data_IF_343423223788
#
_entry.id   IF_343423223788
#
_cell.length_a   1.000
_cell.length_b   1.000
_cell.length_c   1.000
_cell.angle_alpha   90.00
_cell.angle_beta   90.00
_cell.angle_gamma   90.00
#
_symmetry.space_group_name_H-M   'P 1'
#
loop_
_entity.id
_entity.type
_entity.pdbx_description
1 polymer ?
#
# COMPACT_ATOMS: atom_id res chain seq x y z
N UNK A 1 5.08 -13.97 6.14
CA UNK A 1 3.74 -13.46 6.97
C UNK A 1 2.56 -14.04 5.99
N UNK A 2 1.77 -14.59 6.75
CA UNK A 2 0.40 -15.04 6.82
C UNK A 2 -0.42 -13.50 6.69
N UNK A 3 -1.93 -13.44 6.25
CA UNK A 3 -2.74 -12.29 6.40
C UNK A 3 -3.45 -12.20 7.89
N UNK A 4 -3.09 -13.47 8.38
CA UNK A 4 -3.81 -13.50 9.95
C UNK A 4 -2.47 -12.47 10.50
N UNK A 5 -1.23 -12.84 11.16
CA UNK A 5 -0.44 -12.22 11.45
C UNK A 5 -0.18 -10.68 11.05
N UNK A 6 -0.46 -10.40 9.69
CA UNK A 6 -0.21 -8.83 9.22
C UNK A 6 -1.82 -8.19 9.95
N UNK A 7 -2.90 -8.98 10.10
CA UNK A 7 -4.42 -8.14 10.81
C UNK A 7 -3.43 -8.10 11.90
N UNK A 8 -3.02 -9.16 12.85
CA UNK A 8 -2.94 -8.69 14.41
C UNK A 8 -1.55 -7.84 14.70
N UNK A 9 -1.28 -7.53 13.92
CA UNK A 9 -0.04 -6.67 13.98
C UNK A 9 -0.33 -5.49 13.86
N UNK A 10 -1.35 -5.00 12.13
CA UNK A 10 -2.05 -4.17 12.22
C UNK A 10 -2.75 -3.70 13.32
N UNK A 11 -3.82 -4.45 13.71
CA UNK A 11 -4.27 -4.10 14.95
C UNK A 11 -4.01 -3.65 16.41
N UNK A 12 -2.82 -4.25 16.26
CA UNK A 12 -1.84 -3.94 17.37
C UNK A 12 -0.90 -2.47 17.61
N UNK A 13 -1.07 -1.96 15.98
CA UNK A 13 -0.28 -0.48 16.06
C UNK A 13 -1.46 0.65 15.07
N UNK A 14 -2.62 0.66 15.18
CA UNK A 14 -3.65 1.67 14.81
C UNK A 14 -3.25 2.39 16.11
N UNK A 15 -3.63 3.62 16.08
CA UNK A 15 -3.78 4.30 17.26
C UNK A 15 -5.11 4.08 18.21
N UNK A 16 -4.95 4.00 19.75
CA UNK A 16 -6.39 3.55 20.01
C UNK A 16 -7.88 4.47 19.62
N UNK A 17 -7.66 5.23 19.19
CA UNK A 17 -8.90 6.12 18.53
C UNK A 17 -9.29 5.60 16.69
N UNK A 18 -8.95 4.97 16.51
CA UNK A 18 -8.61 4.63 15.04
C UNK A 18 -9.17 3.71 14.90
N UNK A 19 -10.35 3.45 13.83
CA UNK A 19 -11.11 2.25 13.19
C UNK A 19 -10.83 1.56 12.11
N UNK A 20 -10.11 0.50 11.54
CA UNK A 20 -9.67 -0.20 10.77
C UNK A 20 -10.82 -0.65 9.64
N UNK A 21 -10.91 0.26 8.78
CA UNK A 21 -11.52 0.03 7.29
C UNK A 21 -10.88 -0.63 6.55
N UNK A 22 -10.15 -1.36 6.40
CA UNK A 22 -9.54 -3.05 5.74
C UNK A 22 -8.20 -2.94 5.58
N UNK A 23 -6.85 -3.52 4.97
CA UNK A 23 -6.34 -3.89 4.92
C UNK A 23 -5.78 -4.59 3.42
N UNK A 24 -4.39 -4.45 2.74
CA UNK A 24 -4.44 -5.11 1.65
C UNK A 24 -2.72 -5.44 1.01
N UNK A 25 -2.46 -6.45 0.94
CA UNK A 25 -1.07 -6.11 0.39
C UNK A 25 -0.85 -5.49 -1.07
N UNK A 26 0.49 -4.39 -0.71
CA UNK A 26 0.90 -4.22 -2.53
C UNK A 26 2.46 -4.05 -2.17
N UNK A 27 3.01 -4.05 -3.77
CA UNK A 27 4.09 -4.00 -4.10
C UNK A 27 4.54 -2.30 -4.54
N UNK A 28 5.52 -2.10 -4.13
CA UNK A 28 6.60 -0.72 -5.17
C UNK A 28 7.60 -1.57 -5.82
N UNK A 29 6.78 -1.20 -7.02
CA UNK A 29 8.05 -1.67 -8.14
C UNK A 29 9.90 -1.11 -8.43
N UNK A 30 10.79 -1.55 -8.74
CA UNK A 30 12.00 -0.72 -8.99
C UNK A 30 12.01 0.41 -9.52
N UNK A 31 12.33 1.22 -9.75
CA UNK A 31 12.88 2.24 -10.99
C UNK A 31 12.74 1.89 -12.56
N UNK A 32 12.54 1.87 -13.86
CA UNK A 32 12.65 0.98 -14.48
C UNK A 32 14.03 0.79 -14.90
N UNK A 33 14.81 2.50 -14.47
CA UNK A 33 15.80 2.74 -14.89
C UNK A 33 17.32 1.98 -14.23
N UNK A 34 17.09 1.31 -13.08
CA UNK A 34 17.79 0.69 -11.96
C UNK A 34 17.91 -0.85 -13.00
N UNK A 35 17.38 -0.94 -13.82
CA UNK A 35 17.04 -2.54 -14.83
C UNK A 35 18.92 -2.20 -15.70
N UNK A 36 18.69 -0.93 -16.05
CA UNK A 36 19.40 -0.62 -16.65
C UNK A 36 21.30 -0.75 -16.19
N UNK A 37 20.92 -0.68 -15.10
CA UNK A 37 22.26 0.19 -14.10
C UNK A 37 23.05 -1.19 -13.75
N UNK A 38 21.80 -1.83 -12.66
CA UNK A 38 22.00 -3.35 -11.87
C UNK A 38 21.57 -4.85 -12.28
N UNK A 39 20.99 -4.33 -13.58
CA UNK A 39 20.40 -5.47 -14.17
C UNK A 39 19.39 -6.30 -13.16
N UNK A 40 19.26 -7.47 -13.31
CA UNK A 40 18.55 -8.40 -12.33
C UNK A 40 18.50 -7.70 -11.00
N UNK A 41 19.20 -7.47 -10.29
CA UNK A 41 19.47 -6.83 -9.29
C UNK A 41 18.88 -5.86 -8.74
N UNK A 42 18.29 -5.03 -9.51
CA UNK A 42 17.15 -4.42 -9.62
C UNK A 42 16.12 -4.80 -8.84
N UNK A 43 15.77 -5.96 -8.69
CA UNK A 43 14.66 -6.66 -8.02
C UNK A 43 14.57 -5.88 -6.86
N UNK A 44 15.93 -6.12 -5.70
CA UNK A 44 15.78 -5.82 -4.46
C UNK A 44 15.53 -4.86 -3.85
N UNK A 45 15.41 -3.61 -4.96
CA UNK A 45 15.17 -2.25 -4.54
C UNK A 45 13.33 -2.46 -4.39
N UNK A 46 12.51 -3.52 -4.68
CA UNK A 46 11.64 -3.61 -4.53
C UNK A 46 11.36 -3.49 -3.45
N UNK A 47 9.97 -2.81 -3.14
CA UNK A 47 9.80 -2.42 -1.66
C UNK A 47 8.07 -3.39 -1.33
N UNK A 48 7.64 -3.94 -0.37
CA UNK A 48 6.73 -4.66 -0.21
C UNK A 48 5.97 -4.17 1.24
N UNK A 49 4.37 -3.70 1.11
CA UNK A 49 3.90 -2.87 2.19
C UNK A 49 2.59 -3.66 2.23
N UNK A 50 2.22 -3.97 3.43
CA UNK A 50 0.87 -3.83 3.82
C UNK A 50 0.44 -2.10 4.17
N UNK A 51 -0.86 -2.28 3.15
CA UNK A 51 -1.09 -0.73 3.35
C UNK A 51 -2.42 -1.34 4.59
N UNK A 52 -2.66 -0.44 5.50
CA UNK A 52 -4.16 -0.21 6.29
C UNK A 52 -4.40 1.26 6.45
N UNK A 53 -6.46 0.94 5.67
CA UNK A 53 -7.08 1.91 5.72
C UNK A 53 -7.87 1.91 6.63
N UNK A 54 -7.91 2.95 7.22
CA UNK A 54 -8.04 3.60 8.12
C UNK A 54 -9.43 4.70 8.40
N UNK A 55 -10.13 5.08 9.53
CA UNK A 55 -11.12 6.46 9.13
C UNK A 55 -10.54 7.71 8.73
N UNK A 56 -8.88 7.68 9.96
CA UNK A 56 -8.49 9.17 9.43
C UNK A 56 -7.66 8.74 8.48
N UNK A 57 -6.56 7.95 7.88
CA UNK A 57 -5.80 7.80 7.09
C UNK A 57 -5.81 6.59 6.36
N UNK A 58 -3.93 6.36 5.97
CA UNK A 58 -3.50 5.51 5.40
C UNK A 58 -2.16 5.14 6.23
N UNK A 59 -2.07 3.89 7.10
CA UNK A 59 -0.95 3.08 7.24
C UNK A 59 -0.27 2.60 6.21
N UNK A 60 1.27 3.09 5.64
CA UNK A 60 1.73 1.80 5.12
C UNK A 60 2.95 1.23 5.64
N UNK A 61 2.84 0.32 6.03
CA UNK A 61 3.57 -1.30 6.98
C UNK A 61 4.60 -1.36 5.96
N UNK A 62 5.59 -1.21 5.68
CA UNK A 62 6.69 -1.56 5.09
C UNK A 62 7.29 -2.78 5.82
N UNK A 63 7.88 -3.91 4.63
CA UNK A 63 8.09 -5.00 4.74
C UNK A 63 9.70 -5.55 4.62
N UNK A 64 10.31 -5.78 5.49
CA UNK A 64 12.12 -6.09 4.72
C UNK A 64 11.20 -7.75 3.65
N UNK A 65 13.12 -7.74 3.08
CA UNK A 65 12.87 -8.87 2.26
C UNK A 65 12.44 -10.02 2.96
N UNK A 66 12.91 -10.15 3.42
CA UNK A 66 12.26 -11.56 4.66
C UNK A 66 11.06 -11.26 4.85
N UNK A 67 9.32 -10.57 4.51
CA UNK A 67 8.83 -10.17 5.03
C UNK A 67 8.14 -10.22 6.41
N UNK A 68 8.95 -9.48 7.44
CA UNK A 68 8.87 -8.96 8.61
C UNK A 68 8.70 -7.53 8.32
N UNK A 69 7.65 -7.31 9.13
CA UNK A 69 7.29 -5.32 9.33
C UNK A 69 8.84 -4.97 9.77
N UNK A 70 9.26 -3.65 9.23
CA UNK A 70 10.38 -3.09 9.04
C UNK A 70 10.06 -1.77 10.18
N UNK A 71 9.07 -0.89 9.56
CA UNK A 71 8.88 0.06 9.76
C UNK A 71 7.60 0.80 8.87
N UNK A 72 6.90 2.11 9.70
CA UNK A 72 5.62 2.46 9.72
C UNK A 72 5.20 3.96 9.09
N UNK A 73 4.94 4.12 7.36
CA UNK A 73 4.49 5.47 7.84
C UNK A 73 3.05 6.01 8.04
N UNK A 74 2.36 6.50 8.28
CA UNK A 74 0.84 6.87 8.75
C UNK A 74 0.82 8.32 7.87
N UNK A 75 -0.11 8.64 6.90
CA UNK A 75 -0.55 9.53 6.25
C UNK A 75 -2.05 9.67 6.20
N UNK A 76 -2.23 10.97 7.07
CA UNK A 76 -3.64 11.41 7.26
C UNK A 76 -4.18 12.12 5.70
N UNK A 77 -5.83 11.23 5.54
CA UNK A 77 -6.34 11.65 4.29
C UNK A 77 -6.05 13.18 3.76
N UNK A 78 -5.68 14.41 4.55
CA UNK A 78 -6.11 16.08 4.14
C UNK A 78 -4.06 15.46 3.66
N UNK A 79 -3.44 14.85 3.90
CA UNK A 79 -2.01 15.00 3.66
C UNK A 79 -1.97 14.72 1.91
N UNK A 80 -3.15 13.63 1.54
CA UNK A 80 -2.87 13.28 0.63
C UNK A 80 -3.49 14.03 -0.37
N UNK A 81 -2.62 14.47 -1.55
CA UNK A 81 -3.78 15.64 -2.59
C UNK A 81 -4.38 14.86 -3.41
N UNK A 82 -3.84 13.84 -3.74
CA UNK A 82 -4.33 12.60 -4.64
C UNK A 82 -4.29 11.30 -5.05
N UNK A 83 -5.16 10.39 -5.33
CA UNK A 83 -4.82 9.24 -5.82
C UNK A 83 -5.56 9.10 -7.25
N UNK A 84 -4.10 8.28 -8.22
CA UNK A 84 -4.38 7.60 -9.43
C UNK A 84 -4.53 6.23 -9.42
N UNK A 85 -5.73 5.84 -9.80
CA UNK A 85 -5.78 4.09 -9.37
C UNK A 85 -5.93 3.56 -10.67
N UNK A 86 -5.48 2.60 -11.70
CA UNK A 86 -5.24 2.21 -12.90
C UNK A 86 -5.96 1.03 -12.83
N UNK A 87 -6.08 0.50 -13.97
CA UNK A 87 -6.83 -1.13 -14.51
C UNK A 87 -5.95 -1.82 -13.85
N UNK A 88 -5.96 -3.20 -13.70
CA UNK A 88 -5.25 -4.30 -13.68
C UNK A 88 -5.67 -5.25 -13.48
N UNK A 89 -5.71 -6.92 -13.93
CA UNK A 89 -6.49 -7.85 -13.75
C UNK A 89 -5.70 -8.80 -12.16
N UNK A 90 -4.40 -8.57 -12.32
CA UNK A 90 -3.75 -9.41 -11.06
C UNK A 90 -3.39 -8.53 -10.01
N UNK A 91 -3.35 -6.87 -10.23
CA UNK A 91 -3.07 -6.16 -9.29
C UNK A 91 -3.37 -5.15 -9.59
N UNK A 92 -3.75 -3.98 -8.53
CA UNK A 92 -4.28 -2.32 -9.06
C UNK A 92 -3.37 -1.63 -8.57
N UNK A 93 -2.70 -0.88 -9.95
CA UNK A 93 -1.59 0.13 -9.75
C UNK A 93 -2.21 1.43 -9.04
N UNK A 94 -1.83 2.21 -8.07
CA UNK A 94 -2.25 3.20 -7.60
C UNK A 94 -1.18 4.14 -7.28
N UNK A 95 -1.41 5.06 -7.39
CA UNK A 95 -0.28 6.12 -6.96
C UNK A 95 -0.85 7.37 -6.20
N UNK A 96 -0.01 7.00 -5.28
CA UNK A 96 -0.85 8.61 -4.11
C UNK A 96 0.18 9.69 -4.33
N UNK A 97 -0.06 11.04 -4.22
CA UNK A 97 0.32 11.99 -4.57
C UNK A 97 0.23 12.55 -2.81
N UNK A 98 1.17 13.37 -2.58
CA UNK A 98 1.08 13.94 -1.15
C UNK A 98 1.46 15.25 -1.49
N UNK A 99 0.83 15.76 -0.29
CA UNK A 99 0.80 17.84 0.25
C UNK A 99 2.04 18.45 0.09
N UNK A 100 3.25 17.65 0.08
CA UNK A 100 4.71 17.64 0.32
C UNK A 100 5.39 17.09 -0.52
N UNK A 101 4.95 17.16 -1.88
CA UNK A 101 5.54 16.48 -3.08
C UNK A 101 5.99 15.44 -3.56
N UNK A 102 5.68 14.44 -2.19
CA UNK A 102 5.95 13.30 -2.13
C UNK A 102 5.16 12.44 -3.47
N UNK A 103 5.70 11.45 -3.77
CA UNK A 103 4.77 9.70 -4.32
C UNK A 103 5.21 8.94 -4.12
N UNK A 104 4.16 8.04 -3.74
CA UNK A 104 4.04 6.68 -3.57
C UNK A 104 3.33 6.17 -4.61
N UNK A 105 4.00 5.24 -5.35
CA UNK A 105 3.92 4.14 -6.59
C UNK A 105 3.68 3.07 -5.79
N UNK A 106 2.84 2.19 -5.68
CA UNK A 106 2.03 0.37 -5.49
C UNK A 106 1.12 -0.22 -6.10
N UNK A 107 1.54 -1.24 -6.58
CA UNK A 107 0.58 -2.57 -6.86
C UNK A 107 -0.24 -3.20 -5.94
N UNK A 108 -1.42 -3.14 -5.73
CA UNK A 108 -1.91 -3.84 -4.94
C UNK A 108 -2.94 -4.87 -5.22
N UNK A 109 -2.75 -5.85 -4.34
CA UNK A 109 -3.30 -7.16 -5.00
C UNK A 109 -4.63 -7.63 -5.05
N UNK A 110 -5.14 -7.78 -6.37
CA UNK A 110 -6.26 -8.07 -6.33
C UNK A 110 -7.18 -9.89 -6.50
N UNK A 111 -5.87 -10.43 -7.05
CA UNK A 111 -6.06 -12.03 -7.51
C UNK A 111 -5.17 -12.38 -6.57
N UNK A 112 -4.96 -13.64 -6.30
CA UNK A 112 -3.62 -14.17 -5.39
C UNK A 112 -4.26 -15.46 -4.73
N UNK A 113 -3.10 -16.19 -3.86
CA UNK A 113 -3.40 -17.04 -2.57
C UNK A 113 -4.20 -16.67 -1.57
N UNK A 114 -4.76 -17.01 -1.33
CA UNK A 114 -5.92 -17.17 0.06
C UNK A 114 -5.09 -16.30 1.25
N UNK A 115 -3.83 -16.49 1.09
CA UNK A 115 -2.94 -15.57 2.57
C UNK A 115 -2.06 -14.45 2.24
N UNK A 116 -3.01 -13.66 1.25
CA UNK A 116 -2.93 -12.90 0.57
C UNK A 116 -3.82 -11.73 0.80
N UNK A 117 -3.86 -10.58 1.93
CA UNK A 117 -5.00 -9.56 1.66
C UNK A 117 -4.78 -8.90 0.70
N UNK A 118 -6.09 -8.83 -0.31
CA UNK A 118 -6.33 -8.00 -1.32
C UNK A 118 -7.22 -6.82 -1.18
N UNK A 119 -6.93 -6.38 -2.07
CA UNK A 119 -7.69 -4.79 -2.09
C UNK A 119 -9.21 -5.51 -2.38
N UNK A 120 -10.28 -4.86 -1.72
CA UNK A 120 -11.81 -5.21 -1.56
C UNK A 120 -12.07 -4.33 -2.14
N UNK A 121 -13.14 -4.94 -3.12
CA UNK A 121 -14.27 -3.12 -3.70
C UNK A 121 -14.58 -1.80 -2.62
N UNK A 122 -14.72 -2.22 -1.35
CA UNK A 122 -15.61 -1.61 -0.61
C UNK A 122 -14.16 -0.80 0.28
N UNK A 123 -13.04 -1.34 0.49
CA UNK A 123 -11.85 -0.77 0.71
C UNK A 123 -11.47 0.38 -0.39
N UNK A 124 -11.36 -0.04 -1.79
CA UNK A 124 -10.86 0.78 -3.18
C UNK A 124 -12.00 1.81 -2.98
N UNK A 125 -13.20 1.57 -2.66
CA UNK A 125 -14.45 2.76 -2.88
C UNK A 125 -14.18 3.73 -1.55
N UNK A 126 -13.57 3.33 -0.30
CA UNK A 126 -13.24 4.05 0.81
C UNK A 126 -12.40 5.37 0.45
N UNK A 127 -11.48 4.55 -0.69
CA UNK A 127 -10.19 5.57 -0.88
C UNK A 127 -10.63 6.60 -2.06
N UNK A 128 -11.06 6.12 -2.63
CA UNK A 128 -11.85 6.82 -3.58
C UNK A 128 -12.60 8.29 -3.51
N UNK A 129 -13.03 7.75 -1.91
CA UNK A 129 -14.57 8.74 -1.57
C UNK A 129 -14.00 9.80 -0.29
N UNK A 130 -12.50 9.10 -0.20
CA UNK A 130 -12.15 10.01 0.88
C UNK A 130 -10.50 10.90 0.23
N UNK A 131 -10.36 10.45 -0.67
CA UNK A 131 -9.04 11.20 -1.65
C UNK A 131 -9.37 11.76 -2.93
N UNK A 132 -8.82 12.94 -3.49
CA UNK A 132 -9.17 13.34 -4.96
C UNK A 132 -8.52 12.12 -5.70
N UNK A 133 -9.58 11.87 -7.02
CA UNK A 133 -8.98 11.18 -7.87
C UNK A 133 -8.28 11.67 -8.82
N UNK A 134 -6.98 11.83 -9.00
CA UNK A 134 -6.04 12.56 -9.79
C UNK A 134 -6.02 11.98 -11.62
N UNK A 135 -6.49 13.09 -12.34
CA UNK A 135 -6.68 13.07 -14.00
C UNK A 135 -5.76 12.10 -14.50
#
# INVERSE_FOLDING_TARGET
>A
MNKEQAQAYIEQNIKEDDTLIGFFQAVSPPKIWMFFVLGPLAILSMRMYFLAVTERGIYFHKLSLLGKFEDSDFFEFDEIESVRIGKGILQRPMKFYFKNSRKIKIKAQLKGHKKIAKVTADVQSYIENRIPLAQ
#
